data_IF_685957737816
#
_entry.id   IF_685957737816
#
_cell.length_a   1.000
_cell.length_b   1.000
_cell.length_c   1.000
_cell.angle_alpha   90.00
_cell.angle_beta   90.00
_cell.angle_gamma   90.00
#
_symmetry.space_group_name_H-M   'P 1'
#
loop_
_entity.id
_entity.type
_entity.pdbx_description
1 polymer ?
#
# COMPACT_ATOMS: atom_id res chain seq x y z
N UNK A 1 -1.39 20.06 -16.72
CA UNK A 1 -1.26 18.76 -16.49
C UNK A 1 -1.49 19.08 -15.19
N UNK A 2 -2.40 18.00 -14.76
CA UNK A 2 -2.86 18.08 -13.44
C UNK A 2 -1.68 16.85 -12.40
N UNK A 3 -1.10 17.97 -11.68
CA UNK A 3 -0.14 16.93 -10.41
C UNK A 3 -0.23 16.14 -9.87
N UNK A 4 -2.07 16.21 -9.77
CA UNK A 4 -2.39 15.35 -8.95
C UNK A 4 -2.61 13.68 -9.35
N UNK A 5 -2.85 13.94 -10.80
CA UNK A 5 -3.39 12.96 -11.34
C UNK A 5 -1.65 11.89 -11.46
N UNK A 6 -0.65 12.77 -12.37
CA UNK A 6 0.73 11.67 -11.90
C UNK A 6 0.95 11.62 -10.76
N UNK A 7 0.79 12.35 -9.65
CA UNK A 7 1.27 11.31 -8.15
C UNK A 7 0.70 10.33 -7.79
N UNK A 8 -0.54 10.09 -8.76
CA UNK A 8 -2.06 9.06 -7.75
C UNK A 8 -1.11 8.02 -8.83
N UNK A 9 -0.80 8.27 -10.18
CA UNK A 9 -0.35 7.05 -10.81
C UNK A 9 0.94 6.61 -10.21
N UNK A 10 1.65 7.12 -9.62
CA UNK A 10 2.78 6.82 -9.35
C UNK A 10 2.66 6.26 -7.62
N UNK A 11 1.52 6.60 -7.17
CA UNK A 11 1.41 6.36 -5.91
C UNK A 11 0.58 4.23 -5.98
N UNK A 12 -0.26 4.55 -6.67
CA UNK A 12 -0.91 3.37 -7.99
C UNK A 12 0.36 2.35 -7.85
N UNK A 13 1.21 2.37 -8.90
CA UNK A 13 2.23 2.18 -9.16
C UNK A 13 3.29 1.56 -8.23
N UNK A 14 2.95 2.09 -6.81
CA UNK A 14 3.84 1.62 -5.69
C UNK A 14 2.87 0.43 -4.74
N UNK A 15 1.76 0.69 -4.62
CA UNK A 15 0.49 0.48 -3.23
C UNK A 15 0.08 -1.01 -4.30
N UNK A 16 -0.25 -0.64 -5.76
CA UNK A 16 -1.51 -1.85 -5.67
C UNK A 16 -0.39 -3.15 -5.73
N UNK A 17 1.16 -3.36 -6.31
CA UNK A 17 1.56 -4.39 -6.50
C UNK A 17 2.23 -4.82 -5.13
N UNK A 18 2.19 -4.29 -4.13
CA UNK A 18 2.09 -4.11 -2.78
C UNK A 18 1.60 -5.28 -2.04
N UNK A 19 0.10 -4.65 -2.58
CA UNK A 19 -1.14 -5.06 -1.68
C UNK A 19 -1.33 -6.67 -2.26
N UNK A 20 -0.99 -6.32 -4.09
CA UNK A 20 -0.86 -7.77 -4.66
C UNK A 20 -0.21 -9.10 -4.24
N UNK A 21 0.53 -8.33 -3.22
CA UNK A 21 2.04 -9.66 -2.78
C UNK A 21 1.30 -10.15 -1.69
N UNK A 22 0.01 -9.13 -0.60
CA UNK A 22 -0.08 -10.17 0.21
C UNK A 22 -1.61 -10.79 0.35
N UNK A 23 -2.50 -10.03 -0.54
CA UNK A 23 -3.99 -10.14 -0.89
C UNK A 23 -4.25 -10.58 -1.92
N UNK A 24 -4.96 -12.19 -2.02
CA UNK A 24 -5.75 -12.10 -3.27
C UNK A 24 -6.70 -11.19 -3.81
N UNK A 25 -6.83 -11.34 -5.00
CA UNK A 25 -8.03 -10.28 -5.91
C UNK A 25 -9.23 -10.92 -5.37
N UNK A 26 -9.81 -11.55 -4.55
CA UNK A 26 -11.00 -12.25 -3.80
C UNK A 26 -10.97 -11.37 -2.33
N UNK A 27 -9.60 -10.91 -1.93
CA UNK A 27 -9.50 -9.86 -0.45
C UNK A 27 -9.72 -8.96 -0.54
N UNK A 28 -8.84 -8.62 -1.32
CA UNK A 28 -8.56 -7.04 -1.73
C UNK A 28 -10.15 -6.31 -2.28
N UNK A 29 -10.77 -5.18 -1.46
CA UNK A 29 -12.30 -4.99 -1.73
C UNK A 29 -12.00 -3.38 -2.27
N UNK A 30 -11.34 -2.80 -1.54
CA UNK A 30 -11.50 -0.95 -1.67
C UNK A 30 -9.90 -0.60 -1.63
N UNK A 31 -8.82 0.29 -2.46
CA UNK A 31 -8.31 1.34 -2.34
C UNK A 31 -8.54 2.58 -2.57
N UNK A 32 -8.09 2.94 -1.25
CA UNK A 32 -8.46 4.68 -1.34
C UNK A 32 -7.02 5.42 -0.60
N UNK A 33 -6.52 5.92 -1.59
CA UNK A 33 -5.47 7.54 -1.26
C UNK A 33 -6.23 8.88 -1.02
N UNK A 34 -5.51 9.08 0.23
CA UNK A 34 -5.90 10.53 0.71
C UNK A 34 -4.84 10.88 1.00
N UNK A 35 -4.39 12.52 0.26
CA UNK A 35 -3.65 13.35 1.18
C UNK A 35 -3.73 13.75 2.81
N UNK A 36 -2.84 13.48 3.46
CA UNK A 36 -2.91 13.90 4.86
C UNK A 36 -3.04 15.29 5.14
N UNK A 37 -4.23 16.29 4.92
CA UNK A 37 -4.83 17.04 5.28
C UNK A 37 -4.30 18.04 4.24
N UNK A 38 -4.30 19.32 4.68
CA UNK A 38 -3.23 20.12 3.81
C UNK A 38 -2.16 20.19 2.87
N UNK A 39 -1.58 19.34 3.33
CA UNK A 39 -0.24 18.90 3.14
C UNK A 39 -0.11 17.89 1.69
N UNK A 40 0.23 18.36 0.84
CA UNK A 40 0.34 17.60 -0.70
C UNK A 40 1.25 16.72 -0.63
N UNK A 41 2.54 16.65 0.39
CA UNK A 41 3.43 15.75 0.39
C UNK A 41 3.64 14.48 1.33
N UNK A 42 2.31 13.95 1.94
CA UNK A 42 1.98 12.82 2.54
C UNK A 42 0.52 12.07 2.03
N UNK A 43 0.60 11.15 1.65
CA UNK A 43 -0.41 10.42 1.26
C UNK A 43 -0.77 8.98 1.99
N UNK A 44 -1.35 8.88 2.94
CA UNK A 44 -2.21 7.72 3.41
C UNK A 44 -3.42 6.57 2.39
N UNK A 45 -2.99 5.45 2.29
CA UNK A 45 -3.63 4.45 1.86
C UNK A 45 -4.33 3.89 2.41
N UNK A 46 -5.59 3.84 2.15
CA UNK A 46 -6.37 3.15 3.13
C UNK A 46 -6.66 1.82 1.96
N UNK A 47 -6.90 0.71 2.81
CA UNK A 47 -6.56 -0.31 2.43
C UNK A 47 -8.01 -1.14 3.07
N UNK A 48 -9.08 -1.44 2.18
CA UNK A 48 -9.81 -2.53 2.73
C UNK A 48 -9.99 -3.74 2.21
N UNK A 49 -9.99 -4.55 3.07
CA UNK A 49 -10.57 -6.04 2.53
C UNK A 49 -10.71 -6.97 3.73
N UNK A 50 -11.18 -8.34 3.45
CA UNK A 50 -11.78 -9.13 4.05
C UNK A 50 -12.99 -8.49 5.50
N UNK A 51 -13.38 -6.84 5.23
CA UNK A 51 -13.75 -6.25 5.67
C UNK A 51 -13.52 -5.72 7.19
N UNK A 52 -12.24 -5.66 6.67
CA UNK A 52 -10.86 -5.10 8.01
C UNK A 52 -10.42 -3.75 6.49
N UNK A 53 -9.99 -2.62 7.57
CA UNK A 53 -9.44 -1.81 6.78
C UNK A 53 -8.26 -1.40 7.56
N UNK A 54 -6.59 -1.12 6.88
CA UNK A 54 -5.76 -0.53 7.54
C UNK A 54 -5.45 0.46 6.53
N UNK A 55 -4.98 1.51 7.38
CA UNK A 55 -4.36 2.58 6.95
C UNK A 55 -2.82 2.65 7.00
N UNK A 56 -1.93 2.99 5.51
CA UNK A 56 -0.74 2.56 5.72
C UNK A 56 0.04 4.28 5.67
N UNK A 57 0.53 4.69 5.64
CA UNK A 57 1.40 6.48 5.70
C UNK A 57 2.06 5.25 4.50
N UNK A 58 1.63 6.58 2.86
CA UNK A 58 3.01 6.59 1.82
C UNK A 58 3.94 7.72 2.16
N UNK A 59 5.07 7.56 2.44
CA UNK A 59 5.88 8.87 2.54
C UNK A 59 6.40 8.95 1.53
N UNK A 60 6.79 10.59 1.88
CA UNK A 60 7.35 11.67 0.29
C UNK A 60 8.45 11.03 -0.15
N UNK A 61 8.98 10.03 0.61
CA UNK A 61 10.67 9.58 0.62
C UNK A 61 10.53 8.73 -0.79
N UNK A 62 9.63 7.98 -0.91
CA UNK A 62 8.78 7.11 -2.12
C UNK A 62 8.94 8.20 -3.28
N UNK A 63 8.82 9.85 -3.51
CA UNK A 63 8.88 10.54 -4.78
C UNK A 63 10.01 10.64 -4.97
N UNK A 64 11.22 10.52 -3.88
CA UNK A 64 12.23 10.56 -4.14
C UNK A 64 13.55 9.67 -5.01
N UNK A 65 12.80 8.53 -4.60
CA UNK A 65 13.50 7.33 -4.29
C UNK A 65 13.00 6.78 -6.51
N UNK A 66 13.42 5.51 -6.32
CA UNK A 66 13.18 5.10 -8.03
C UNK A 66 11.74 4.71 -7.76
N UNK A 67 10.76 3.97 -8.49
CA UNK A 67 9.53 3.65 -8.24
C UNK A 67 9.45 2.17 -7.70
N UNK A 68 10.95 0.87 -8.25
CA UNK A 68 11.44 0.05 -8.00
C UNK A 68 11.65 0.07 -6.13
N UNK A 69 12.15 0.63 -5.88
CA UNK A 69 13.23 0.53 -4.57
C UNK A 69 11.72 1.23 -3.40
N UNK A 70 11.25 2.45 -4.22
CA UNK A 70 9.74 2.54 -3.21
C UNK A 70 8.63 1.66 -3.41
N UNK A 71 8.45 0.74 -3.98
CA UNK A 71 6.99 -0.30 -3.81
C UNK A 71 8.02 -1.31 -3.72
N UNK A 72 9.10 -1.58 -3.38
CA UNK A 72 9.95 -2.83 -2.16
C UNK A 72 9.95 -2.28 -1.00
N UNK A 73 10.03 -1.00 -1.09
CA UNK A 73 10.27 -0.58 0.56
C UNK A 73 8.85 -0.21 1.27
N UNK A 74 7.90 0.20 0.36
CA UNK A 74 6.87 0.33 0.67
C UNK A 74 5.94 -1.09 1.43
N UNK A 75 6.24 -1.57 0.37
CA UNK A 75 5.98 -3.43 0.62
C UNK A 75 6.09 -4.00 2.25
N UNK A 76 7.97 -3.37 2.44
CA UNK A 76 8.41 -4.05 4.03
C UNK A 76 7.36 -3.03 5.05
N UNK A 77 6.94 -2.14 4.40
CA UNK A 77 6.29 -1.45 5.98
C UNK A 77 4.79 -1.38 6.01
N UNK A 78 4.29 -1.80 4.98
CA UNK A 78 3.09 -2.67 4.88
C UNK A 78 2.79 -4.23 5.62
N UNK A 79 3.91 -5.02 5.51
CA UNK A 79 3.90 -5.87 5.69
C UNK A 79 4.42 -5.84 7.28
N UNK A 80 5.21 -5.24 7.77
CA UNK A 80 5.80 -4.87 9.12
C UNK A 80 4.11 -4.19 9.62
N UNK A 81 3.46 -3.38 9.30
CA UNK A 81 1.95 -3.07 10.01
C UNK A 81 1.52 -3.87 9.93
N UNK A 82 0.92 -4.55 9.36
CA UNK A 82 0.38 -5.79 8.86
C UNK A 82 0.67 -6.77 10.25
N UNK A 83 1.74 -7.10 10.51
CA UNK A 83 1.98 -7.65 11.36
C UNK A 83 2.13 -7.30 13.03
N UNK A 84 2.18 -5.68 13.07
CA UNK A 84 2.29 -5.23 14.26
C UNK A 84 0.50 -5.10 14.65
N UNK A 85 -0.32 -4.89 13.59
CA UNK A 85 -1.84 -5.20 13.69
C UNK A 85 -2.65 -6.74 14.10
N UNK A 86 -3.62 -7.10 14.76
CA UNK A 86 -4.28 -8.40 14.84
C UNK A 86 -4.98 -8.86 13.27
N UNK A 87 -4.42 -7.79 12.26
CA UNK A 87 -5.34 -8.08 10.95
C UNK A 87 -4.67 -9.22 10.70
N UNK A 88 -5.85 -10.56 9.94
CA UNK A 88 -5.41 -11.50 9.35
C UNK A 88 -5.12 -11.67 7.94
N UNK A 89 -4.58 -10.33 7.40
CA UNK A 89 -4.20 -10.18 6.15
C UNK A 89 -2.81 -11.05 6.05
N UNK A 90 -3.03 -11.88 4.55
CA UNK A 90 -2.14 -12.86 4.54
C UNK A 90 -1.25 -13.74 5.60
N UNK A 91 -2.26 -14.47 6.31
CA UNK A 91 -1.29 -15.25 7.61
C UNK A 91 -1.08 -16.67 6.82
N UNK A 92 -1.29 -16.90 5.33
CA UNK A 92 -1.32 -18.22 4.70
C UNK A 92 -0.04 -17.88 3.33
N UNK A 93 0.59 -17.12 3.52
CA UNK A 93 1.75 -17.36 2.55
C UNK A 93 3.07 -18.13 2.88
N UNK A 94 3.19 -18.40 4.38
CA UNK A 94 4.54 -19.40 4.78
C UNK A 94 4.19 -20.90 4.70
N UNK A 95 4.51 -21.11 3.41
CA UNK A 95 4.46 -22.43 3.08
C UNK A 95 3.40 -23.20 1.75
N UNK A 96 3.94 -23.13 0.69
CA UNK A 96 3.85 -23.99 -0.48
C UNK A 96 4.47 -23.98 -1.35
N UNK A 97 5.56 -24.99 -1.56
CA UNK A 97 6.29 -25.31 -2.36
C UNK A 97 5.21 -26.16 -3.44
N UNK A 98 5.33 -25.78 -4.56
CA UNK A 98 4.99 -26.75 -5.69
C UNK A 98 5.99 -26.13 -7.47
#
# INVERSE_FOLDING_TARGET
MDISTELNGRIEYIVIPAIQKLLTDAEFEQLTIESEGSRLDRFVASIQACGETLSVIVSDSYMHESMDEARDRFFEDLRDEISETEFGWGQLRDGSSN
#
